data_IF_453094227386
#
_entry.id   IF_453094227386
#
_cell.length_a   1.000
_cell.length_b   1.000
_cell.length_c   1.000
_cell.angle_alpha   90.00
_cell.angle_beta   90.00
_cell.angle_gamma   90.00
#
_symmetry.space_group_name_H-M   'P 1'
#
loop_
_entity.id
_entity.type
_entity.pdbx_description
1 polymer ?
#
# COMPACT_ATOMS: atom_id res chain seq x y z
N UNK A 1 -6.34 -2.11 -9.51
CA UNK A 1 -6.44 -3.07 -9.10
C UNK A 1 -8.23 -2.68 -8.67
N UNK A 2 -8.90 -4.05 -8.32
CA UNK A 2 -10.63 -3.74 -7.55
C UNK A 2 -10.13 -4.29 -6.00
N UNK A 3 -10.58 -3.52 -5.21
CA UNK A 3 -10.52 -3.81 -3.65
C UNK A 3 -11.18 -5.58 -3.23
N UNK A 4 -11.98 -5.93 -4.28
CA UNK A 4 -12.47 -7.00 -3.90
C UNK A 4 -11.63 -8.40 -4.67
N UNK A 5 -10.83 -8.01 -5.62
CA UNK A 5 -9.99 -9.31 -6.05
C UNK A 5 -8.47 -9.03 -4.93
N UNK A 6 -8.47 -7.96 -4.28
CA UNK A 6 -7.09 -8.37 -3.58
C UNK A 6 -7.46 -8.92 -2.39
N UNK A 7 -9.04 -8.58 -1.87
CA UNK A 7 -9.19 -9.44 -0.43
C UNK A 7 -9.40 -11.09 -0.97
N UNK A 8 -9.83 -11.01 -1.77
CA UNK A 8 -9.56 -13.29 -2.14
C UNK A 8 -8.46 -13.05 -2.33
N UNK A 9 -7.20 -13.00 -2.32
CA UNK A 9 -6.07 -13.00 -2.41
C UNK A 9 -4.89 -13.82 -1.01
N UNK A 10 -4.23 -14.81 -1.04
CA UNK A 10 -3.95 -14.63 0.80
C UNK A 10 -2.69 -14.01 1.11
N UNK A 11 -2.56 -13.49 1.93
CA UNK A 11 -1.67 -12.59 3.02
C UNK A 11 0.11 -12.88 2.26
N UNK A 12 0.34 -14.07 1.76
CA UNK A 12 1.55 -14.14 0.98
C UNK A 12 1.57 -13.20 -0.17
N UNK A 13 0.25 -13.62 -1.25
CA UNK A 13 0.09 -13.08 -2.44
C UNK A 13 -0.09 -11.69 -2.65
N UNK A 14 -0.42 -11.26 -1.71
CA UNK A 14 -0.99 -9.96 -1.25
C UNK A 14 0.66 -9.01 -0.71
N UNK A 15 1.54 -9.87 -0.29
CA UNK A 15 2.88 -9.01 0.15
C UNK A 15 4.00 -9.31 -1.27
N UNK A 16 4.13 -10.46 -1.94
CA UNK A 16 4.45 -10.33 -3.44
C UNK A 16 3.84 -9.90 -4.25
N UNK A 17 2.81 -9.23 -4.53
CA UNK A 17 2.21 -8.26 -5.22
C UNK A 17 2.36 -6.91 -4.97
N UNK A 18 2.79 -6.61 -3.72
CA UNK A 18 3.37 -5.39 -3.54
C UNK A 18 4.57 -4.91 -3.32
N UNK A 19 5.59 -5.87 -3.32
CA UNK A 19 6.97 -6.07 -3.70
C UNK A 19 6.85 -5.75 -5.29
N UNK A 20 6.04 -6.34 -5.93
CA UNK A 20 6.36 -6.27 -7.46
C UNK A 20 5.69 -4.95 -8.10
N UNK A 21 4.64 -4.26 -7.15
CA UNK A 21 4.21 -2.66 -7.63
C UNK A 21 5.37 -1.87 -7.06
N UNK A 22 5.91 -2.28 -5.82
CA UNK A 22 7.44 -1.38 -5.34
C UNK A 22 8.20 -1.16 -6.60
N UNK A 23 8.71 -2.49 -7.03
CA UNK A 23 9.63 -2.68 -8.03
C UNK A 23 9.24 -1.81 -9.06
N UNK A 24 8.37 -2.22 -9.48
CA UNK A 24 7.46 -1.46 -11.10
C UNK A 24 7.18 -0.07 -10.44
N UNK A 25 6.85 0.42 -9.64
CA UNK A 25 6.99 2.00 -9.16
C UNK A 25 8.68 2.52 -9.42
N UNK A 26 9.82 1.77 -9.03
CA UNK A 26 11.12 2.16 -8.63
C UNK A 26 11.32 2.10 -10.20
N UNK A 27 11.09 1.15 -11.32
CA UNK A 27 11.49 1.19 -12.91
C UNK A 27 10.75 2.21 -13.35
N UNK A 28 9.76 2.92 -12.93
CA UNK A 28 8.81 3.99 -13.13
C UNK A 28 9.52 5.36 -13.21
N UNK A 29 10.07 5.17 -11.50
CA UNK A 29 10.53 6.87 -11.73
C UNK A 29 12.07 6.81 -12.22
N UNK A 30 12.78 5.70 -12.54
CA UNK A 30 13.83 5.69 -12.99
C UNK A 30 14.05 6.00 -14.87
N UNK A 31 12.55 5.20 -15.22
CA UNK A 31 12.39 6.07 -16.38
C UNK A 31 12.17 7.02 -16.91
N UNK A 32 11.21 7.86 -15.14
CA UNK A 32 11.22 9.34 -15.25
C UNK A 32 12.47 10.12 -15.58
N UNK A 33 13.30 9.74 -15.06
CA UNK A 33 14.47 10.65 -14.86
C UNK A 33 15.36 10.09 -15.99
N UNK A 34 14.99 9.36 -17.07
CA UNK A 34 16.26 9.31 -17.98
C UNK A 34 15.59 9.70 -19.23
N UNK A 35 14.07 9.86 -19.48
CA UNK A 35 12.83 10.05 -20.50
C UNK A 35 11.61 10.16 -20.05
N UNK A 36 11.16 10.96 -20.90
CA UNK A 36 9.59 11.55 -21.00
C UNK A 36 8.98 10.09 -20.20
N UNK A 37 8.31 10.36 -19.71
CA UNK A 37 7.06 9.03 -19.22
C UNK A 37 5.67 9.57 -19.97
N UNK A 38 5.89 8.71 -21.01
CA UNK A 38 4.47 9.01 -21.91
C UNK A 38 3.03 9.03 -20.83
N UNK A 39 3.06 8.06 -19.84
CA UNK A 39 1.56 8.18 -19.23
C UNK A 39 2.29 8.36 -17.26
N UNK A 40 1.91 9.89 -17.06
CA UNK A 40 2.27 10.14 -15.81
C UNK A 40 1.44 9.47 -14.57
N UNK A 41 -0.14 9.03 -15.26
CA UNK A 41 -0.94 8.76 -14.32
C UNK A 41 -1.02 7.29 -13.65
N UNK A 42 0.04 6.05 -14.23
CA UNK A 42 0.59 5.04 -13.85
C UNK A 42 1.59 5.06 -12.50
N UNK A 43 1.97 6.37 -12.21
CA UNK A 43 2.05 6.94 -10.93
C UNK A 43 1.08 6.93 -9.55
N UNK A 44 0.33 7.64 -10.30
CA UNK A 44 -0.66 7.62 -9.41
C UNK A 44 -1.40 6.74 -8.72
N UNK A 45 -1.55 5.62 -10.07
CA UNK A 45 -2.49 4.50 -10.24
C UNK A 45 -1.34 3.33 -9.09
N UNK A 46 -0.59 2.92 -9.92
CA UNK A 46 0.63 2.60 -8.14
C UNK A 46 0.65 2.71 -7.43
N UNK A 47 0.74 3.62 -7.21
CA UNK A 47 0.97 3.99 -5.68
C UNK A 47 -0.85 4.10 -4.76
N UNK A 48 -1.42 4.26 -5.69
CA UNK A 48 -2.69 3.97 -4.98
C UNK A 48 -3.05 2.12 -4.70
N UNK A 49 -2.69 1.51 -5.86
CA UNK A 49 -2.77 0.00 -5.55
C UNK A 49 -1.91 -0.48 -4.70
N UNK A 50 -0.57 0.05 -4.14
CA UNK A 50 0.35 0.12 -3.29
C UNK A 50 -0.42 0.49 -1.47
N UNK A 51 -0.89 1.22 -1.82
CA UNK A 51 -2.12 1.57 -0.34
C UNK A 51 -3.06 0.85 -0.30
N UNK A 52 -3.65 0.20 -1.43
CA UNK A 52 -4.95 -0.53 -1.43
C UNK A 52 -4.41 -1.88 -0.35
N UNK A 53 -3.25 -2.26 -0.70
CA UNK A 53 -2.61 -3.51 -0.47
C UNK A 53 -2.08 -3.04 1.08
N UNK A 54 -1.33 -2.54 1.07
CA UNK A 54 -0.91 -2.08 2.60
C UNK A 54 -2.34 -1.93 3.54
N UNK A 55 -3.45 -1.38 3.27
CA UNK A 55 -4.50 -0.99 3.97
C UNK A 55 -5.19 -2.73 4.69
N UNK A 56 -5.42 -3.62 3.47
CA UNK A 56 -5.66 -4.95 3.24
C UNK A 56 -5.07 -5.40 4.59
N UNK A 57 -3.74 -5.63 4.14
CA UNK A 57 -2.86 -6.31 4.97
C UNK A 57 -2.83 -5.69 6.42
N UNK A 58 -2.91 -4.21 7.13
CA UNK A 58 -3.43 -3.78 8.34
C UNK A 58 -4.98 -4.17 8.85
N UNK A 59 -5.90 -4.47 7.52
CA UNK A 59 -6.79 -4.86 8.04
C UNK A 59 -6.86 -6.10 8.74
N UNK A 60 -6.56 -7.29 8.03
CA UNK A 60 -5.98 -8.52 8.46
C UNK A 60 -5.63 -8.49 9.97
N UNK A 61 -4.10 -7.70 10.37
CA UNK A 61 -3.59 -7.43 10.95
C UNK A 61 -4.81 -7.40 12.47
N UNK A 62 -5.12 -5.99 12.08
CA UNK A 62 -6.44 -6.18 13.38
C UNK A 62 -7.56 -6.60 13.37
N UNK A 63 -7.56 -7.71 12.37
CA UNK A 63 -8.80 -8.63 12.33
C UNK A 63 -8.41 -9.58 13.28
N UNK A 64 -7.00 -9.62 13.65
CA UNK A 64 -6.47 -10.86 14.69
C UNK A 64 -6.49 -10.30 15.78
N UNK A 65 -6.13 -9.43 15.84
CA UNK A 65 -5.27 -8.39 17.37
C UNK A 65 -6.81 -7.55 17.57
N UNK A 66 -7.65 -8.03 18.67
CA UNK A 66 -8.20 -7.45 19.66
C UNK A 66 -8.26 -5.86 19.67
N UNK A 67 -8.84 -5.02 19.47
CA UNK A 67 -8.73 -3.56 19.61
C UNK A 67 -8.23 -2.82 20.87
N UNK A 68 -6.80 -2.70 20.61
CA UNK A 68 -6.00 -1.98 21.49
C UNK A 68 -6.37 -0.38 21.19
N UNK A 69 -7.12 0.20 22.48
CA UNK A 69 -7.54 1.23 22.68
C UNK A 69 -6.95 2.47 22.05
N UNK A 70 -7.60 3.49 21.41
CA UNK A 70 -6.92 4.93 20.89
C UNK A 70 -5.76 5.18 21.81
N UNK A 71 -4.38 5.51 21.55
CA UNK A 71 -3.43 5.99 22.08
C UNK A 71 -3.99 7.44 22.82
N UNK A 72 -4.31 7.42 24.34
CA UNK A 72 -4.87 9.19 24.59
C UNK A 72 -3.77 10.08 24.47
N UNK A 73 -4.48 11.45 23.65
CA UNK A 73 -3.61 12.20 23.52
C UNK A 73 -3.13 12.23 25.17
N UNK A 74 -1.36 12.74 25.20
CA UNK A 74 -0.51 12.77 25.93
C UNK A 74 -0.68 14.08 25.82
N UNK A 75 -1.60 14.79 26.94
CA UNK A 75 -2.04 16.46 27.24
C UNK A 75 -0.87 16.19 28.48
N UNK A 76 0.82 16.52 28.27
CA UNK A 76 1.05 15.81 29.75
C UNK A 76 0.80 17.65 29.59
N UNK A 77 0.48 18.27 31.35
CA UNK A 77 0.11 19.12 31.69
C UNK A 77 1.42 19.21 33.11
N UNK A 78 2.64 20.30 32.80
CA UNK A 78 3.11 20.69 33.74
C UNK A 78 3.40 22.26 32.93
#
# INVERSE_FOLDING_TARGET
MKARELREKTTDDLRELRETLRRGLFNLRFRSATDRVENTAEFGRTRRDIARIETILAERRRAGQAPTAPRAPQTAAD
#
